data_IF_585103510557
#
_entry.id   IF_585103510557
#
_cell.length_a   1.000
_cell.length_b   1.000
_cell.length_c   1.000
_cell.angle_alpha   90.00
_cell.angle_beta   90.00
_cell.angle_gamma   90.00
#
_symmetry.space_group_name_H-M   'P 1'
#
loop_
_entity.id
_entity.type
_entity.pdbx_description
1 polymer ?
#
# COMPACT_ATOMS: atom_id res chain seq x y z
N UNK A 1 -6.81 7.39 -12.35
CA UNK A 1 -6.57 8.43 -11.19
C UNK A 1 -6.83 10.16 -11.59
N UNK A 2 -8.00 10.61 -10.91
CA UNK A 2 -8.27 12.01 -11.24
C UNK A 2 -7.55 13.25 -10.46
N UNK A 3 -7.19 14.24 -10.70
CA UNK A 3 -6.68 15.28 -9.72
C UNK A 3 -7.71 16.89 -10.17
N UNK A 4 -8.09 17.58 -8.83
CA UNK A 4 -9.01 18.42 -9.25
C UNK A 4 -8.76 19.35 -8.12
N UNK A 5 -8.25 20.75 -8.49
CA UNK A 5 -8.28 21.85 -7.46
C UNK A 5 -9.10 22.24 -6.81
N UNK A 6 -9.92 22.46 -5.93
CA UNK A 6 -11.00 22.98 -5.40
C UNK A 6 -11.41 24.25 -4.54
N UNK A 7 -9.76 25.26 -4.73
CA UNK A 7 -9.74 25.79 -4.06
C UNK A 7 -9.36 25.97 -2.61
N UNK A 8 -8.81 27.62 -1.89
CA UNK A 8 -8.41 27.36 -0.07
C UNK A 8 -7.06 26.44 -0.24
N UNK A 9 -6.16 25.94 -0.90
CA UNK A 9 -5.45 24.92 -1.18
C UNK A 9 -5.37 23.22 -0.65
N UNK A 10 -6.95 23.49 -1.08
CA UNK A 10 -7.23 22.01 -1.31
C UNK A 10 -7.41 21.30 -2.41
N UNK A 11 -7.36 19.82 -2.95
CA UNK A 11 -7.33 19.14 -3.95
C UNK A 11 -8.28 17.75 -3.65
N UNK A 12 -8.83 17.78 -4.30
CA UNK A 12 -9.80 16.39 -4.54
C UNK A 12 -9.09 14.93 -5.31
N UNK A 13 -8.96 13.97 -5.29
CA UNK A 13 -8.26 13.08 -5.95
C UNK A 13 -9.21 11.97 -6.16
N UNK A 14 -9.69 11.74 -7.43
CA UNK A 14 -10.03 10.20 -7.44
C UNK A 14 -9.81 9.17 -7.63
N UNK A 15 -9.43 8.21 -7.31
CA UNK A 15 -9.23 6.62 -7.00
C UNK A 15 -10.59 5.32 -7.23
N UNK A 16 -10.01 4.36 -7.66
CA UNK A 16 -11.17 3.90 -8.28
C UNK A 16 -10.78 2.20 -6.90
N UNK A 17 -11.97 1.94 -7.05
CA UNK A 17 -12.09 0.91 -5.40
C UNK A 17 -11.21 -0.05 -6.19
N UNK A 18 -11.25 -0.47 -7.59
CA UNK A 18 -10.49 -2.00 -7.83
C UNK A 18 -8.41 -1.62 -8.19
N UNK A 19 -8.56 -0.26 -8.24
CA UNK A 19 -7.29 0.35 -8.26
C UNK A 19 -6.39 0.18 -7.38
N UNK A 20 -6.99 0.40 -5.70
CA UNK A 20 -7.00 0.06 -4.86
C UNK A 20 -6.39 -1.22 -4.10
N UNK A 21 -7.32 -1.96 -4.50
CA UNK A 21 -7.47 -3.43 -3.87
C UNK A 21 -6.28 -4.14 -4.57
N UNK A 22 -6.26 -4.19 -5.93
CA UNK A 22 -5.23 -3.90 -7.29
C UNK A 22 -3.46 -3.86 -6.39
N UNK A 23 -3.48 -2.66 -6.20
CA UNK A 23 -2.31 -1.77 -5.61
C UNK A 23 -1.57 -2.22 -3.96
N UNK A 24 -2.68 -2.78 -3.55
CA UNK A 24 -2.61 -3.06 -1.87
C UNK A 24 -2.43 -4.50 -2.23
N UNK A 25 -2.67 -5.39 -2.45
CA UNK A 25 -2.55 -6.70 -2.84
C UNK A 25 -0.97 -6.86 -3.68
N UNK A 26 -0.48 -5.57 -4.50
CA UNK A 26 0.81 -5.93 -5.57
C UNK A 26 1.80 -5.34 -4.77
N UNK A 27 1.90 -4.46 -3.65
CA UNK A 27 2.94 -3.59 -2.86
C UNK A 27 3.31 -4.77 -1.83
N UNK A 28 1.93 -5.69 -0.99
CA UNK A 28 1.98 -6.59 -0.23
C UNK A 28 2.70 -7.79 -0.70
N UNK A 29 2.75 -8.01 -1.62
CA UNK A 29 3.75 -9.34 -2.49
C UNK A 29 4.77 -8.86 -2.85
N UNK A 30 5.67 -7.74 -3.34
CA UNK A 30 6.38 -7.13 -3.73
C UNK A 30 7.35 -6.76 -2.61
N UNK A 31 6.93 -6.21 -1.33
CA UNK A 31 7.39 -5.66 -0.08
C UNK A 31 8.34 -7.01 0.58
N UNK A 32 8.17 -8.30 0.35
CA UNK A 32 9.32 -9.19 1.13
C UNK A 32 10.33 -9.30 -0.03
N UNK A 33 10.02 -9.59 -1.14
CA UNK A 33 10.72 -9.68 -2.37
C UNK A 33 11.92 -8.47 -2.64
N UNK A 34 11.48 -7.35 -2.28
CA UNK A 34 12.16 -6.01 -2.39
C UNK A 34 13.54 -6.20 -1.04
N UNK A 35 12.51 -6.45 0.17
CA UNK A 35 13.28 -6.47 1.73
C UNK A 35 14.46 -7.61 1.22
N UNK A 36 14.34 -9.11 0.38
CA UNK A 36 15.06 -9.94 0.13
C UNK A 36 16.41 -9.34 -0.42
N UNK A 37 15.66 -8.90 -1.77
CA UNK A 37 16.58 -7.82 -2.59
C UNK A 37 18.21 -7.23 -2.01
N UNK A 38 17.33 -6.06 -1.49
CA UNK A 38 18.28 -5.45 -0.70
C UNK A 38 19.36 -5.70 0.48
N UNK A 39 18.57 -6.63 0.88
CA UNK A 39 19.62 -7.50 2.01
C UNK A 39 20.71 -8.40 1.12
N UNK A 40 20.60 -9.09 -0.01
CA UNK A 40 20.99 -9.81 -1.36
C UNK A 40 22.49 -8.68 -1.41
N UNK A 41 21.90 -7.39 -1.97
CA UNK A 41 22.63 -6.14 -2.84
C UNK A 41 23.46 -6.09 -1.87
N UNK A 42 23.05 -5.98 -0.13
CA UNK A 42 23.90 -5.02 0.52
C UNK A 42 25.28 -5.94 0.82
N UNK A 43 25.37 -7.41 0.64
CA UNK A 43 26.29 -8.49 0.73
C UNK A 43 27.13 -8.85 2.24
N UNK A 44 27.92 -8.08 2.23
CA UNK A 44 28.83 -8.22 3.83
C UNK A 44 28.30 -7.48 4.87
N UNK A 45 27.97 -6.17 4.15
CA UNK A 45 27.34 -5.05 5.12
C UNK A 45 26.13 -5.23 5.67
N UNK A 46 26.10 -6.23 6.65
CA UNK A 46 25.28 -6.79 7.76
C UNK A 46 24.11 -5.35 8.47
N UNK A 47 25.19 -4.57 8.55
CA UNK A 47 23.62 -3.18 9.36
C UNK A 47 23.43 -2.36 8.20
N UNK A 48 24.11 -2.27 7.28
CA UNK A 48 23.23 -1.62 5.99
C UNK A 48 21.79 -2.61 5.48
N UNK A 49 22.32 -3.52 5.49
CA UNK A 49 21.29 -4.43 5.12
C UNK A 49 19.81 -4.46 5.89
N UNK A 50 20.15 -4.49 7.13
CA UNK A 50 19.29 -4.20 7.95
C UNK A 50 18.56 -2.94 7.89
N UNK A 51 19.25 -2.10 8.49
CA UNK A 51 18.78 -0.52 7.85
C UNK A 51 17.59 -0.41 6.74
N UNK A 52 18.66 -0.27 5.05
CA UNK A 52 17.99 -0.55 4.18
C UNK A 52 16.71 -1.32 4.19
N UNK A 53 16.56 -2.69 4.78
CA UNK A 53 15.64 -3.54 4.84
C UNK A 53 14.41 -3.02 5.85
N UNK A 54 14.63 -2.46 6.81
CA UNK A 54 13.82 -1.70 7.55
C UNK A 54 13.03 -0.58 6.93
N UNK A 55 13.88 0.59 5.71
CA UNK A 55 13.34 1.24 5.81
C UNK A 55 12.42 1.75 4.24
N UNK A 56 12.65 -0.12 3.47
CA UNK A 56 11.88 -0.37 2.68
C UNK A 56 10.42 -1.24 3.32
N UNK A 57 10.30 -1.57 4.59
CA UNK A 57 9.25 -1.92 4.76
C UNK A 57 8.43 -0.72 5.73
N UNK A 58 8.91 -0.14 6.21
CA UNK A 58 8.45 1.06 6.89
C UNK A 58 7.40 2.02 5.59
N UNK A 59 8.35 2.16 4.66
CA UNK A 59 7.68 2.74 3.26
C UNK A 59 6.47 2.23 2.79
N UNK A 60 6.65 0.87 2.67
CA UNK A 60 5.92 -0.17 1.64
C UNK A 60 4.17 0.24 2.87
N UNK A 61 4.92 -0.11 4.08
CA UNK A 61 3.62 -0.67 5.07
C UNK A 61 3.56 1.26 5.69
N UNK A 62 3.69 1.78 5.26
CA UNK A 62 3.13 3.67 5.20
C UNK A 62 2.16 3.38 3.78
N UNK A 63 2.19 3.41 2.57
CA UNK A 63 2.24 3.15 1.19
C UNK A 63 0.36 2.33 1.50
N UNK A 64 0.89 1.43 1.51
CA UNK A 64 -0.50 0.28 2.07
C UNK A 64 -1.16 0.80 3.29
N UNK A 65 -0.83 1.35 3.87
CA UNK A 65 -1.98 1.80 5.42
C UNK A 65 -2.50 2.88 4.72
N UNK A 66 -1.92 3.69 3.78
CA UNK A 66 -2.74 4.92 3.52
C UNK A 66 -3.81 4.29 2.50
N UNK A 67 -3.43 3.59 1.27
CA UNK A 67 -4.22 3.27 0.27
C UNK A 67 -5.60 2.40 1.08
N UNK A 68 -5.46 1.67 2.38
CA UNK A 68 -5.97 0.98 3.04
C UNK A 68 -7.57 2.13 3.46
N UNK A 69 -6.84 2.64 3.97
CA UNK A 69 -7.47 4.22 4.40
C UNK A 69 -8.38 4.52 3.57
N UNK A 70 -8.06 5.00 2.46
CA UNK A 70 -8.47 5.45 1.24
C UNK A 70 -9.88 4.58 1.06
N UNK A 71 -9.65 2.87 0.91
CA UNK A 71 -10.07 1.97 0.82
C UNK A 71 -11.25 1.80 1.52
N UNK A 72 -11.28 2.16 2.86
CA UNK A 72 -12.26 1.94 3.72
C UNK A 72 -13.37 3.66 3.80
N UNK A 73 -12.76 4.37 3.00
CA UNK A 73 -13.85 5.11 2.81
C UNK A 73 -14.93 4.64 1.71
N UNK A 74 -14.74 3.70 0.85
CA UNK A 74 -15.62 2.91 -0.21
C UNK A 74 -16.87 2.27 0.84
N UNK A 75 -18.19 2.40 0.35
CA UNK A 75 -19.16 1.90 1.02
C UNK A 75 -19.23 0.29 0.54
N UNK A 76 -19.16 -0.90 1.53
CA UNK A 76 -18.61 -1.91 1.46
C UNK A 76 -17.87 -2.61 1.69
N UNK A 77 -16.34 -1.79 2.13
CA UNK A 77 -15.12 -2.11 1.80
C UNK A 77 -14.98 -2.89 4.07
N UNK A 78 -15.32 -4.12 3.97
CA UNK A 78 -14.71 -4.26 5.11
C UNK A 78 -15.86 -5.20 5.49
N UNK A 79 -17.46 -5.31 4.87
CA UNK A 79 -18.70 -6.14 5.12
C UNK A 79 -18.37 -7.43 4.17
N UNK A 80 -17.53 -7.92 4.64
CA UNK A 80 -17.33 -9.51 4.34
C UNK A 80 -19.13 -9.90 4.07
N UNK A 81 -18.94 -10.83 2.94
CA UNK A 81 -19.69 -11.57 2.31
C UNK A 81 -21.25 -11.76 3.98
N UNK A 82 -22.12 -11.42 3.80
CA UNK A 82 -23.38 -12.72 4.42
C UNK A 82 -23.58 -13.64 3.42
N UNK A 83 -23.59 -14.79 3.76
CA UNK A 83 -23.53 -15.86 3.26
C UNK A 83 -25.01 -15.55 2.93
N UNK A 84 -25.48 -15.84 2.20
CA UNK A 84 -26.22 -16.12 1.20
C UNK A 84 -26.40 -17.64 1.44
N UNK A 85 -26.92 -18.48 2.52
CA UNK A 85 -27.27 -19.78 3.01
C UNK A 85 -28.88 -20.08 2.95
N UNK A 86 -29.34 -19.77 1.91
CA UNK A 86 -30.87 -20.46 1.91
C UNK A 86 -30.91 -21.77 0.76
#
# INVERSE_FOLDING_TARGET
MGIERIGGGYIKIAVSKEDLEESISGLSQLKPILQAIVIKSNGNNKHQAAVDSAQIKKHFDTAIDAMTMLLSGFDGYGKGKEREDD
#
